data_IF_315397347692
#
_entry.id   IF_315397347692
#
_cell.length_a   1.000
_cell.length_b   1.000
_cell.length_c   1.000
_cell.angle_alpha   90.00
_cell.angle_beta   90.00
_cell.angle_gamma   90.00
#
_symmetry.space_group_name_H-M   'P 1'
#
loop_
_entity.id
_entity.type
_entity.pdbx_description
1 polymer ?
#
# COMPACT_ATOMS: atom_id res chain seq x y z
N UNK A 1 -5.08 -41.36 23.55
CA UNK A 1 -5.05 -40.19 22.94
C UNK A 1 -6.36 -40.03 22.77
N UNK A 2 -7.35 -40.44 21.91
CA UNK A 2 -8.58 -39.97 21.65
C UNK A 2 -9.78 -39.37 22.39
N UNK A 3 -9.81 -39.95 23.61
CA UNK A 3 -10.73 -39.89 24.92
C UNK A 3 -10.24 -38.36 25.06
N UNK A 4 -8.64 -37.78 25.23
CA UNK A 4 -8.38 -36.89 25.73
C UNK A 4 -8.34 -35.66 24.84
N UNK A 5 -7.76 -36.01 23.61
CA UNK A 5 -8.87 -35.38 22.59
C UNK A 5 -10.26 -35.14 22.55
N UNK A 6 -10.58 -36.16 22.38
CA UNK A 6 -12.51 -35.22 23.10
C UNK A 6 -12.69 -34.24 23.90
N UNK A 7 -11.89 -34.65 24.54
CA UNK A 7 -12.58 -33.69 26.15
C UNK A 7 -11.68 -32.25 26.04
N UNK A 8 -10.08 -31.78 25.27
CA UNK A 8 -10.00 -31.15 25.53
C UNK A 8 -9.85 -30.38 24.12
N UNK A 9 -10.97 -30.76 22.96
CA UNK A 9 -11.17 -30.34 22.01
C UNK A 9 -11.33 -28.72 21.64
N UNK A 10 -12.73 -28.94 22.66
CA UNK A 10 -13.30 -27.74 22.75
C UNK A 10 -12.79 -26.69 23.52
N UNK A 11 -11.97 -27.13 24.43
CA UNK A 11 -11.34 -26.41 24.84
C UNK A 11 -9.80 -25.54 24.51
N UNK A 12 -8.92 -25.84 23.46
CA UNK A 12 -8.30 -25.79 22.85
C UNK A 12 -9.05 -25.00 22.10
N UNK A 13 -9.90 -25.09 20.60
CA UNK A 13 -10.65 -23.99 20.52
C UNK A 13 -10.95 -23.04 21.12
N UNK A 14 -11.36 -22.62 22.15
CA UNK A 14 -11.53 -21.52 23.48
C UNK A 14 -10.27 -20.73 23.03
N UNK A 15 -9.06 -21.08 23.00
CA UNK A 15 -7.97 -20.16 23.22
C UNK A 15 -7.55 -20.10 22.05
N UNK A 16 -7.98 -20.88 21.01
CA UNK A 16 -7.61 -20.14 19.26
C UNK A 16 -8.28 -19.07 19.35
N UNK A 17 -9.36 -18.96 19.50
CA UNK A 17 -9.82 -18.06 18.77
C UNK A 17 -10.88 -16.98 19.97
N UNK A 18 -9.73 -17.04 20.70
CA UNK A 18 -9.71 -15.51 21.70
C UNK A 18 -8.12 -14.96 21.35
N UNK A 19 -7.28 -15.35 20.36
CA UNK A 19 -6.25 -14.74 19.27
C UNK A 19 -6.56 -14.18 18.79
N UNK A 20 -8.07 -13.68 17.74
CA UNK A 20 -8.60 -13.28 16.85
C UNK A 20 -7.28 -12.87 15.85
N UNK A 21 -7.06 -14.24 15.44
CA UNK A 21 -6.32 -14.07 14.36
C UNK A 21 -7.19 -14.46 13.01
N UNK A 22 -6.44 -14.54 11.62
CA UNK A 22 -7.38 -14.36 10.50
C UNK A 22 -7.74 -16.31 10.39
N UNK A 23 -8.84 -16.33 9.78
CA UNK A 23 -9.44 -17.79 9.82
C UNK A 23 -8.38 -19.08 8.90
N UNK A 24 -7.90 -18.55 8.20
CA UNK A 24 -6.83 -19.28 7.92
C UNK A 24 -5.76 -19.80 8.72
N UNK A 25 -5.90 -19.06 9.82
CA UNK A 25 -4.68 -19.35 10.81
C UNK A 25 -5.36 -20.23 12.15
N UNK A 26 -6.49 -20.68 11.91
CA UNK A 26 -7.01 -21.34 13.23
C UNK A 26 -6.84 -22.36 13.02
N UNK A 27 -6.77 -23.50 11.62
CA UNK A 27 -6.83 -24.82 11.82
C UNK A 27 -5.37 -24.88 12.42
N UNK A 28 -4.30 -24.21 12.19
CA UNK A 28 -2.88 -24.63 12.17
C UNK A 28 -2.64 -24.27 13.96
N UNK A 29 -3.09 -23.51 14.15
CA UNK A 29 -3.60 -23.14 16.05
C UNK A 29 -3.93 -23.89 16.87
N UNK A 30 -5.02 -24.75 16.31
CA UNK A 30 -5.41 -25.77 16.60
C UNK A 30 -4.62 -27.11 16.79
N UNK A 31 -4.37 -27.70 15.48
CA UNK A 31 -2.88 -28.35 15.48
C UNK A 31 -2.22 -28.37 16.23
N UNK A 32 -1.57 -26.97 16.79
CA UNK A 32 -0.53 -26.73 17.39
C UNK A 32 -0.94 -26.81 19.03
N UNK A 33 -2.29 -27.07 19.31
CA UNK A 33 -2.72 -27.00 20.74
C UNK A 33 -3.14 -28.54 20.76
N UNK A 34 -3.17 -29.10 19.92
CA UNK A 34 -3.34 -30.84 19.97
C UNK A 34 -1.97 -31.56 20.03
N UNK A 35 -0.96 -30.66 20.09
CA UNK A 35 0.43 -30.92 19.72
C UNK A 35 0.57 -30.98 21.08
N UNK A 36 0.33 -29.79 21.82
CA UNK A 36 0.77 -29.57 23.02
C UNK A 36 -0.13 -30.29 24.01
N UNK A 37 -1.15 -30.55 23.77
CA UNK A 37 -1.95 -31.47 24.71
C UNK A 37 -1.07 -33.04 24.54
N UNK A 38 -0.78 -33.63 23.44
CA UNK A 38 -0.19 -34.63 23.95
C UNK A 38 1.59 -33.99 24.01
N UNK A 39 1.94 -33.23 24.68
CA UNK A 39 3.33 -32.80 24.98
C UNK A 39 2.73 -32.53 26.79
N UNK A 40 1.93 -32.46 27.22
CA UNK A 40 1.39 -32.30 28.24
C UNK A 40 1.11 -33.40 29.00
N UNK A 41 0.58 -34.20 28.23
CA UNK A 41 0.44 -35.88 28.33
C UNK A 41 1.82 -36.90 29.07
N UNK A 42 2.73 -36.34 28.57
CA UNK A 42 4.06 -36.61 28.59
C UNK A 42 4.42 -36.04 29.62
N UNK A 43 4.48 -34.82 29.73
CA UNK A 43 5.50 -33.98 30.58
C UNK A 43 4.90 -33.98 32.23
N UNK A 44 3.57 -33.88 32.31
CA UNK A 44 2.40 -33.47 33.32
C UNK A 44 3.19 -34.27 34.60
N UNK A 45 3.38 -33.47 35.86
CA UNK A 45 3.89 -33.48 36.87
C UNK A 45 3.55 -33.36 38.51
N UNK A 46 2.23 -34.68 38.83
CA UNK A 46 1.35 -34.33 40.11
C UNK A 46 2.01 -33.62 40.95
N UNK A 47 3.49 -33.95 41.64
CA UNK A 47 3.28 -33.42 42.43
C UNK A 47 3.72 -31.60 42.77
N UNK A 48 3.51 -31.41 41.76
CA UNK A 48 3.64 -29.97 41.45
C UNK A 48 2.56 -29.13 42.08
N UNK A 49 1.65 -29.79 42.62
CA UNK A 49 0.43 -29.16 43.01
C UNK A 49 -0.80 -28.16 42.51
N UNK A 50 -0.79 -29.16 41.06
CA UNK A 50 -1.48 -27.98 39.85
C UNK A 50 -2.43 -29.40 39.60
N UNK A 51 -3.48 -29.28 38.88
CA UNK A 51 -4.58 -29.96 38.16
C UNK A 51 -3.88 -30.57 36.34
N UNK A 52 -4.04 -31.89 35.99
CA UNK A 52 -3.56 -31.59 34.80
C UNK A 52 -4.03 -30.27 33.74
N UNK A 53 -5.28 -29.69 33.41
CA UNK A 53 -6.39 -28.85 33.19
C UNK A 53 -5.33 -27.49 33.09
N UNK A 54 -4.93 -27.07 34.50
CA UNK A 54 -4.21 -25.83 34.75
C UNK A 54 -2.49 -25.90 34.12
N UNK A 55 -1.88 -27.09 34.07
CA UNK A 55 -0.62 -27.01 33.76
C UNK A 55 -0.87 -27.42 32.18
N UNK A 56 -1.88 -27.46 31.45
CA UNK A 56 -2.09 -28.02 30.15
C UNK A 56 -2.23 -26.33 29.33
N UNK A 57 -3.70 -26.02 30.05
CA UNK A 57 -3.74 -24.59 29.71
C UNK A 57 -2.57 -23.39 29.67
N UNK A 58 -1.67 -23.53 30.82
CA UNK A 58 -0.65 -23.08 31.10
C UNK A 58 0.40 -22.72 29.96
N UNK A 59 0.95 -24.11 29.43
CA UNK A 59 1.69 -24.43 28.33
C UNK A 59 1.24 -24.29 26.76
N UNK A 60 0.07 -24.48 26.58
CA UNK A 60 -0.72 -24.06 25.49
C UNK A 60 -0.83 -22.99 25.34
N UNK A 61 -1.17 -22.12 26.14
CA UNK A 61 -1.61 -20.52 25.81
C UNK A 61 -0.15 -19.97 25.26
N UNK A 62 1.07 -20.13 26.20
CA UNK A 62 2.77 -19.45 25.82
C UNK A 62 2.68 -20.19 24.27
N UNK A 63 2.11 -21.46 23.90
CA UNK A 63 2.69 -21.85 22.16
C UNK A 63 1.75 -21.09 21.94
N UNK A 64 0.37 -20.94 22.01
CA UNK A 64 -0.74 -20.13 20.91
C UNK A 64 -0.05 -18.23 20.69
N UNK A 65 0.59 -18.35 21.86
CA UNK A 65 1.23 -16.81 21.71
C UNK A 65 2.41 -16.82 20.86
N UNK A 66 3.36 -17.64 21.45
CA UNK A 66 4.74 -18.15 20.41
C UNK A 66 4.35 -18.06 19.09
N UNK A 67 3.59 -18.79 18.45
CA UNK A 67 3.45 -19.00 17.34
C UNK A 67 2.14 -17.98 16.57
N UNK A 68 1.23 -17.31 17.21
CA UNK A 68 0.66 -16.08 16.65
C UNK A 68 2.12 -14.99 16.27
N UNK A 69 2.59 -15.00 17.50
CA UNK A 69 3.78 -14.21 16.93
C UNK A 69 4.57 -13.97 15.73
N UNK A 70 4.55 -15.69 15.68
CA UNK A 70 5.48 -15.65 14.16
C UNK A 70 4.78 -15.87 12.46
N UNK A 71 3.42 -15.08 13.07
CA UNK A 71 2.42 -15.00 11.86
C UNK A 71 2.63 -14.21 11.21
N UNK A 72 3.24 -14.09 10.10
CA UNK A 72 3.92 -12.78 8.90
C UNK A 72 2.55 -11.79 8.55
N UNK A 73 2.83 -10.58 8.82
CA UNK A 73 2.12 -9.52 8.34
C UNK A 73 2.42 -9.25 7.05
N UNK A 74 1.53 -10.54 6.16
CA UNK A 74 1.85 -10.07 5.03
C UNK A 74 0.98 -8.68 4.83
N UNK A 75 1.72 -7.42 4.56
CA UNK A 75 1.32 -6.73 3.97
C UNK A 75 1.26 -6.74 2.13
N UNK A 76 -0.35 -6.99 1.85
CA UNK A 76 -0.77 -6.91 0.43
C UNK A 76 -0.48 -5.49 -0.08
N UNK A 77 0.97 -5.19 -0.52
CA UNK A 77 0.48 -3.51 -1.25
C UNK A 77 -0.25 -4.20 -2.21
N UNK A 78 -1.31 -3.71 -2.38
CA UNK A 78 -2.24 -3.42 -4.10
C UNK A 78 -0.75 -2.67 -4.97
N UNK A 79 -0.47 -3.71 -5.94
CA UNK A 79 0.33 -3.39 -7.32
C UNK A 79 0.30 -2.02 -7.44
N UNK A 80 1.51 -0.93 -6.63
CA UNK A 80 1.31 0.04 -7.46
C UNK A 80 2.89 0.05 -8.21
N UNK A 81 3.40 -0.97 -8.56
CA UNK A 81 4.24 -1.21 -9.41
C UNK A 81 3.57 -2.00 -10.94
N UNK A 82 2.46 -1.42 -11.15
CA UNK A 82 1.91 -0.96 -12.42
C UNK A 82 2.50 0.18 -12.68
N UNK A 83 3.27 0.31 -13.68
CA UNK A 83 4.17 1.58 -14.33
C UNK A 83 5.04 1.93 -13.47
N UNK A 84 6.12 0.87 -13.28
CA UNK A 84 7.95 1.36 -13.97
C UNK A 84 8.21 1.85 -14.86
N UNK A 85 7.74 2.08 -15.97
CA UNK A 85 7.77 2.41 -16.94
C UNK A 85 7.14 3.80 -17.26
N UNK A 86 7.70 4.66 -17.10
CA UNK A 86 6.97 6.14 -17.92
C UNK A 86 7.35 5.69 -19.47
N UNK A 87 6.11 5.15 -19.80
CA UNK A 87 5.59 5.18 -21.24
C UNK A 87 5.49 6.74 -21.06
N UNK A 88 6.20 7.55 -21.73
CA UNK A 88 6.52 8.62 -22.46
C UNK A 88 5.03 8.27 -23.71
N UNK A 89 3.74 8.99 -23.69
CA UNK A 89 3.58 8.64 -24.81
C UNK A 89 4.21 10.34 -25.24
N UNK A 90 5.33 9.57 -26.21
CA UNK A 90 6.12 10.63 -27.85
C UNK A 90 4.88 11.28 -28.01
N UNK A 91 3.62 11.86 -27.97
CA UNK A 91 3.08 12.63 -28.56
C UNK A 91 3.82 13.46 -29.64
N UNK A 92 3.48 13.38 -30.59
CA UNK A 92 4.26 14.04 -31.51
C UNK A 92 3.81 15.74 -31.33
N UNK A 93 4.78 16.61 -30.96
CA UNK A 93 4.15 18.09 -30.29
C UNK A 93 3.62 18.83 -31.80
N UNK A 94 2.58 19.15 -31.64
CA UNK A 94 1.28 19.22 -32.22
C UNK A 94 2.09 20.82 -32.57
N UNK A 95 2.67 20.97 -34.12
CA UNK A 95 3.07 21.73 -34.68
C UNK A 95 2.70 23.37 -35.16
N UNK A 96 2.28 24.20 -33.85
CA UNK A 96 1.61 25.30 -34.26
C UNK A 96 2.50 25.95 -35.29
N UNK A 97 1.62 26.35 -36.60
CA UNK A 97 2.31 27.27 -37.23
C UNK A 97 1.80 28.83 -36.98
N UNK A 98 2.40 29.92 -36.40
CA UNK A 98 1.79 30.69 -36.37
C UNK A 98 2.39 31.70 -36.99
N UNK A 99 1.52 32.67 -37.69
CA UNK A 99 1.86 33.86 -39.08
C UNK A 99 2.53 34.98 -38.64
N UNK A 100 2.30 35.56 -36.87
CA UNK A 100 2.47 36.84 -36.87
C UNK A 100 3.74 36.87 -35.88
N UNK A 101 5.12 37.70 -36.43
CA UNK A 101 6.09 37.52 -35.56
C UNK A 101 6.14 37.87 -33.72
N UNK A 102 4.84 38.26 -33.64
CA UNK A 102 5.40 38.49 -32.57
C UNK A 102 4.14 37.78 -31.46
N UNK A 103 3.37 36.62 -32.46
CA UNK A 103 3.20 35.30 -31.65
C UNK A 103 3.87 34.21 -31.22
N UNK A 104 5.06 34.43 -32.54
CA UNK A 104 6.35 33.17 -32.68
C UNK A 104 7.11 33.88 -31.37
N UNK A 105 7.22 35.24 -31.30
CA UNK A 105 7.94 35.16 -30.18
C UNK A 105 7.50 35.45 -28.89
N UNK A 106 6.47 35.85 -28.54
CA UNK A 106 5.64 35.08 -27.27
C UNK A 106 5.11 33.79 -27.14
N UNK A 107 5.18 32.62 -28.36
CA UNK A 107 4.91 31.62 -28.15
C UNK A 107 5.97 31.16 -27.44
N UNK A 108 7.50 31.17 -28.32
CA UNK A 108 9.03 30.90 -27.69
C UNK A 108 9.25 31.50 -26.14
N UNK A 109 9.30 32.16 -26.01
CA UNK A 109 9.46 33.16 -24.72
C UNK A 109 8.36 32.71 -23.54
N UNK A 110 7.18 32.93 -23.36
CA UNK A 110 6.31 32.15 -22.94
C UNK A 110 5.94 31.08 -22.71
N UNK A 111 5.56 30.22 -23.78
CA UNK A 111 5.40 28.78 -23.54
C UNK A 111 6.59 28.06 -23.30
N UNK A 112 7.65 28.03 -24.43
CA UNK A 112 8.80 26.89 -24.56
C UNK A 112 9.61 27.35 -23.73
N UNK A 113 10.10 28.64 -23.28
CA UNK A 113 11.20 29.42 -22.27
C UNK A 113 10.50 29.37 -20.97
N UNK A 114 9.72 29.63 -20.72
CA UNK A 114 8.66 30.11 -19.38
C UNK A 114 9.35 31.22 -18.70
N UNK A 115 9.20 32.42 -19.40
CA UNK A 115 9.96 33.93 -19.11
C UNK A 115 8.76 33.96 -18.54
N UNK A 116 8.80 35.28 -17.41
CA UNK A 116 8.12 36.04 -17.18
C UNK A 116 7.52 37.15 -18.13
N UNK A 117 6.22 37.33 -17.68
CA UNK A 117 5.48 38.62 -18.24
C UNK A 117 6.69 39.76 -18.12
N UNK A 118 7.24 40.35 -16.96
CA UNK A 118 8.03 41.29 -16.52
C UNK A 118 8.95 40.67 -17.30
N UNK A 119 9.53 40.00 -17.63
CA UNK A 119 11.00 39.76 -18.66
C UNK A 119 10.90 39.82 -19.76
N UNK A 120 9.76 39.33 -20.28
CA UNK A 120 9.15 39.85 -21.89
C UNK A 120 9.19 40.79 -22.50
N UNK A 121 8.68 41.74 -21.47
CA UNK A 121 8.41 43.20 -21.78
C UNK A 121 9.94 43.84 -21.45
N UNK A 122 10.93 43.56 -21.01
CA UNK A 122 12.29 43.91 -20.84
C UNK A 122 12.92 43.53 -22.29
N UNK A 123 12.75 42.61 -22.48
CA UNK A 123 13.54 41.59 -23.57
C UNK A 123 12.93 42.13 -25.24
N UNK A 124 11.53 42.31 -24.94
CA UNK A 124 10.87 43.02 -26.27
C UNK A 124 10.58 44.19 -26.65
N UNK A 125 10.33 44.98 -25.36
CA UNK A 125 9.99 46.03 -25.57
C UNK A 125 8.38 46.16 -25.98
N UNK A 126 7.25 45.38 -25.88
CA UNK A 126 6.01 45.25 -25.81
C UNK A 126 5.26 45.51 -24.93
N UNK A 127 4.37 46.16 -24.99
CA UNK A 127 3.40 46.76 -24.03
C UNK A 127 2.32 45.17 -23.17
N UNK A 128 2.39 45.29 -21.86
CA UNK A 128 1.93 44.47 -20.73
C UNK A 128 0.61 43.86 -21.43
N UNK A 129 -0.22 44.79 -21.78
CA UNK A 129 -1.44 44.42 -22.64
C UNK A 129 -1.19 44.15 -23.99
N UNK A 130 0.11 43.91 -24.98
CA UNK A 130 0.17 43.38 -26.32
C UNK A 130 -0.01 41.66 -25.73
N UNK A 131 1.29 41.43 -24.77
CA UNK A 131 2.01 40.21 -24.40
C UNK A 131 0.57 39.63 -23.93
N UNK A 132 -0.32 39.54 -22.85
CA UNK A 132 -1.36 39.04 -22.39
C UNK A 132 -2.64 39.02 -23.59
N UNK A 133 -2.91 40.06 -24.24
CA UNK A 133 -3.78 39.57 -25.33
C UNK A 133 -3.09 38.58 -26.30
N UNK A 134 -1.46 38.53 -26.82
CA UNK A 134 -0.74 37.32 -27.56
C UNK A 134 -1.26 36.26 -27.29
N UNK A 135 -0.87 35.71 -25.58
CA UNK A 135 -0.61 34.31 -24.77
C UNK A 135 -2.54 34.46 -25.02
N UNK A 136 -3.66 34.85 -25.03
CA UNK A 136 -4.73 34.67 -24.72
C UNK A 136 -4.98 34.12 -25.86
N UNK A 137 -4.73 34.85 -27.28
CA UNK A 137 -4.74 34.12 -28.28
C UNK A 137 -4.09 32.70 -28.68
N UNK A 138 -2.79 33.00 -28.46
CA UNK A 138 -2.55 31.61 -28.49
C UNK A 138 -2.87 30.49 -27.85
N UNK A 139 -3.31 30.54 -26.52
CA UNK A 139 -4.25 29.84 -25.67
C UNK A 139 -5.55 29.20 -26.36
N UNK A 140 -5.76 29.83 -27.10
CA UNK A 140 -7.60 29.88 -27.97
C UNK A 140 -6.88 29.04 -28.91
N UNK A 141 -5.71 29.34 -29.95
CA UNK A 141 -5.29 28.41 -31.10
C UNK A 141 -4.91 27.03 -30.91
N UNK A 142 -4.53 26.86 -29.72
CA UNK A 142 -4.12 25.66 -28.77
C UNK A 142 -5.44 25.08 -28.34
N UNK A 143 -6.80 25.83 -28.01
CA UNK A 143 -7.58 24.78 -27.66
C UNK A 143 -8.35 24.25 -28.74
N UNK A 144 -8.51 25.07 -29.74
CA UNK A 144 -8.98 24.94 -30.89
C UNK A 144 -8.28 23.73 -32.21
N UNK A 145 -7.08 23.23 -31.45
CA UNK A 145 -6.56 21.90 -32.22
C UNK A 145 -6.95 20.78 -31.49
N UNK A 146 -7.52 21.13 -30.58
CA UNK A 146 -7.87 19.79 -29.56
C UNK A 146 -9.38 19.28 -29.83
#
# INVERSE_FOLDING_TARGET
>A
MEFMFKKYHKFIWKHVHLLNVDDKELDDLHQEGVLMLHKALKTFDDSKNKSFTRYFEMILRRQLYRVKNNIPNYHLYEHTDFCKGATYIEEEPDVISFSSVLEQEIHLLYFLQSRSVSEILRLTGYSKKQIYNTIFRIKEKYKNML
#
